data_IF_926000429556
#
_entry.id   IF_926000429556
#
_cell.length_a   1.000
_cell.length_b   1.000
_cell.length_c   1.000
_cell.angle_alpha   90.00
_cell.angle_beta   90.00
_cell.angle_gamma   90.00
#
_symmetry.space_group_name_H-M   'P 1'
#
loop_
_entity.id
_entity.type
_entity.pdbx_description
1 polymer ?
#
# COMPACT_ATOMS: atom_id res chain seq x y z
N UNK A 1 -1.95 3.41 12.80
CA UNK A 1 -2.29 1.92 12.15
C UNK A 1 -1.06 1.07 12.63
N UNK A 2 -0.66 -0.12 12.27
CA UNK A 2 0.75 -1.18 12.17
C UNK A 2 0.47 -1.88 10.91
N UNK A 3 1.03 -0.99 9.90
CA UNK A 3 1.23 -1.98 8.64
C UNK A 3 2.19 -3.09 8.71
N UNK A 4 2.28 -3.97 7.44
CA UNK A 4 2.84 -4.79 7.44
C UNK A 4 4.59 -4.93 7.62
N UNK A 5 4.89 -3.83 7.43
CA UNK A 5 6.40 -3.05 8.17
C UNK A 5 6.07 -3.09 10.19
N UNK A 6 6.08 -4.03 10.63
CA UNK A 6 6.12 -4.37 12.39
C UNK A 6 7.09 -3.22 12.95
N UNK A 7 7.95 -2.73 11.93
CA UNK A 7 9.34 -1.81 12.78
C UNK A 7 8.48 -0.42 12.76
N UNK A 8 7.26 0.02 12.15
CA UNK A 8 6.80 1.07 12.15
C UNK A 8 5.07 1.09 12.81
N UNK A 9 5.60 1.59 13.73
CA UNK A 9 3.82 1.33 14.87
C UNK A 9 3.41 2.70 14.91
N UNK A 10 2.36 2.93 14.96
CA UNK A 10 1.57 3.99 15.16
C UNK A 10 1.74 5.04 13.75
N UNK A 11 1.79 4.62 12.65
CA UNK A 11 2.07 5.55 11.97
C UNK A 11 0.55 6.05 11.20
N UNK A 12 0.26 7.46 10.35
CA UNK A 12 -1.09 7.41 9.84
C UNK A 12 -0.85 7.46 8.51
N UNK A 13 -2.00 6.87 7.85
CA UNK A 13 -1.98 6.86 6.19
C UNK A 13 -0.88 5.90 5.19
N UNK A 14 -0.63 4.21 6.21
CA UNK A 14 -0.02 3.51 5.47
C UNK A 14 -0.64 3.38 4.09
N UNK A 15 0.36 3.07 3.19
CA UNK A 15 0.16 2.63 2.11
C UNK A 15 -0.79 1.37 1.52
N UNK A 16 -0.24 0.56 2.27
CA UNK A 16 -0.40 -0.77 1.87
C UNK A 16 -1.93 -0.95 2.85
N UNK A 17 -1.61 -0.26 3.99
CA UNK A 17 -3.35 -0.57 4.69
C UNK A 17 -4.47 0.36 4.28
N UNK A 18 -4.48 1.31 3.56
CA UNK A 18 -5.22 2.47 2.79
C UNK A 18 -5.39 1.72 1.22
N UNK A 19 -4.51 1.19 0.99
CA UNK A 19 -4.84 0.93 -0.73
C UNK A 19 -5.52 -0.44 -0.83
N UNK A 20 -5.43 -1.68 0.31
CA UNK A 20 -6.34 -2.68 0.49
C UNK A 20 -7.74 -2.27 1.25
N UNK A 21 -7.40 -1.27 1.75
CA UNK A 21 -9.06 -0.53 2.30
C UNK A 21 -9.79 -0.08 0.86
N UNK A 22 -9.31 0.87 0.15
CA UNK A 22 -9.76 1.49 -0.96
C UNK A 22 -10.43 -0.01 -1.50
N UNK A 23 -9.42 -0.83 -2.08
CA UNK A 23 -9.96 -1.93 -2.92
C UNK A 23 -11.16 -3.07 -2.21
N UNK A 24 -11.33 -3.41 -0.97
CA UNK A 24 -12.02 -4.00 -0.25
C UNK A 24 -13.80 -2.88 -0.52
N UNK A 25 -13.54 -2.10 -0.41
CA UNK A 25 -14.46 -0.99 -0.33
C UNK A 25 -14.99 -0.80 -2.18
N UNK A 26 -14.32 -0.76 -2.82
CA UNK A 26 -14.62 -0.57 -4.34
C UNK A 26 -15.10 -2.04 -4.64
N UNK A 27 -14.56 -3.18 -3.72
CA UNK A 27 -15.14 -4.83 -4.55
C UNK A 27 -16.80 -4.95 -3.74
N UNK A 28 -17.17 -4.13 -2.56
CA UNK A 28 -18.09 -4.22 -1.85
C UNK A 28 -19.29 -3.57 -2.59
N UNK A 29 -18.61 -2.29 -3.24
CA UNK A 29 -19.55 -1.61 -3.88
C UNK A 29 -20.13 -2.10 -5.38
N UNK A 30 -18.93 -2.79 -6.17
CA UNK A 30 -19.14 -3.33 -7.34
C UNK A 30 -19.89 -4.43 -7.28
N UNK A 31 -19.79 -5.63 -6.37
CA UNK A 31 -20.96 -6.62 -6.15
C UNK A 31 -22.18 -6.27 -5.85
N UNK A 32 -22.34 -5.23 -4.79
CA UNK A 32 -23.73 -4.65 -3.97
C UNK A 32 -24.70 -4.54 -5.37
N UNK A 33 -23.67 -3.60 -6.12
CA UNK A 33 -24.35 -2.87 -7.31
C UNK A 33 -24.58 -4.04 -8.72
N UNK A 34 -24.12 -5.48 -8.99
CA UNK A 34 -24.43 -6.55 -9.16
C UNK A 34 -25.40 -7.11 -8.69
N UNK A 35 -25.47 -7.64 -7.77
CA UNK A 35 -26.65 -8.18 -6.92
C UNK A 35 -27.65 -7.69 -6.44
N UNK A 36 -27.94 -5.97 -6.94
CA UNK A 36 -28.94 -5.40 -6.52
C UNK A 36 -29.46 -4.67 -5.41
N UNK A 37 -28.39 -5.22 -3.95
CA UNK A 37 -28.28 -4.23 -2.88
C UNK A 37 -28.21 -2.86 -2.81
N UNK A 38 -28.96 -2.28 -1.99
CA UNK A 38 -28.80 -1.05 -1.38
C UNK A 38 -27.27 -0.81 -0.95
N UNK A 39 -26.36 -0.29 -1.67
CA UNK A 39 -24.90 0.16 -1.54
C UNK A 39 -25.43 1.72 -0.82
N UNK A 40 -24.46 1.32 0.92
CA UNK A 40 -24.47 2.86 1.68
C UNK A 40 -23.87 4.37 0.90
N UNK A 41 -23.98 5.50 -0.07
CA UNK A 41 -23.13 6.13 -0.39
C UNK A 41 -21.77 6.37 0.43
N UNK A 42 -22.03 6.46 1.83
CA UNK A 42 -21.15 7.01 2.67
C UNK A 42 -19.57 5.71 2.52
N UNK A 43 -19.97 4.94 1.86
CA UNK A 43 -19.09 3.50 1.60
C UNK A 43 -17.92 4.39 0.45
N UNK A 44 -18.48 4.58 -0.51
CA UNK A 44 -17.91 5.47 -2.01
C UNK A 44 -17.49 6.43 -1.73
N UNK A 45 -17.75 7.06 -0.71
CA UNK A 45 -17.48 8.89 -0.10
C UNK A 45 -16.05 8.18 0.60
N UNK A 46 -16.04 7.39 1.63
CA UNK A 46 -14.70 6.90 2.30
C UNK A 46 -14.00 6.18 1.35
N UNK A 47 -14.44 5.84 0.17
CA UNK A 47 -13.35 5.06 -0.52
C UNK A 47 -12.80 5.85 -1.49
N UNK A 48 -13.26 7.06 -1.76
CA UNK A 48 -12.88 8.05 -2.59
C UNK A 48 -11.86 9.05 -1.73
N UNK A 49 -11.98 9.19 -0.48
CA UNK A 49 -11.20 10.39 0.00
C UNK A 49 -9.65 9.26 1.21
N UNK A 50 -9.89 8.09 0.76
CA UNK A 50 -8.81 7.30 0.82
C UNK A 50 -7.75 7.71 0.64
N UNK A 51 -6.24 8.02 1.51
CA UNK A 51 -5.42 8.81 0.67
C UNK A 51 -4.11 7.42 0.64
N UNK A 52 -3.61 7.27 -0.37
CA UNK A 52 -2.58 6.22 -1.27
C UNK A 52 -1.42 7.72 -1.11
N UNK A 53 -0.51 7.46 -0.42
CA UNK A 53 0.86 8.63 -0.47
C UNK A 53 1.50 7.82 -1.80
N UNK A 54 1.54 9.54 -2.25
CA UNK A 54 2.45 8.99 -3.42
C UNK A 54 3.10 10.27 -3.70
N UNK A 55 4.64 10.40 -3.89
CA UNK A 55 5.88 11.42 -4.27
C UNK A 55 6.03 11.73 -5.33
N UNK A 56 5.26 12.52 -6.37
CA UNK A 56 5.67 12.74 -7.23
C UNK A 56 6.59 13.24 -7.66
N UNK A 57 7.27 13.90 -6.92
CA UNK A 57 8.85 14.30 -7.77
C UNK A 57 9.33 13.00 -7.54
N UNK A 58 9.43 12.42 -7.11
CA UNK A 58 10.52 10.99 -6.59
C UNK A 58 9.86 10.04 -7.13
N UNK A 59 8.33 10.14 -7.88
CA UNK A 59 7.76 8.96 -8.66
C UNK A 59 8.25 7.09 -8.04
N UNK A 60 7.21 7.84 -6.76
CA UNK A 60 7.58 6.88 -5.32
C UNK A 60 6.37 6.41 -4.24
N UNK A 61 5.89 5.31 -3.87
CA UNK A 61 5.02 5.48 -3.03
C UNK A 61 5.86 5.56 -1.58
N UNK A 62 5.81 6.82 -0.33
CA UNK A 62 6.03 6.69 0.47
C UNK A 62 5.10 5.59 1.67
N UNK A 63 5.68 4.96 2.28
CA UNK A 63 5.03 4.03 3.10
C UNK A 63 4.04 4.27 4.28
N UNK A 64 4.09 5.43 4.38
CA UNK A 64 2.78 6.28 5.38
C UNK A 64 3.48 7.38 5.75
N UNK A 65 2.42 8.45 5.88
CA UNK A 65 3.24 9.91 6.32
C UNK A 65 3.90 10.31 7.19
N UNK A 66 5.04 10.84 5.93
CA UNK A 66 6.04 11.05 7.26
C UNK A 66 7.17 10.44 6.68
N UNK A 67 7.34 9.39 6.26
CA UNK A 67 8.34 8.35 5.80
C UNK A 67 9.40 9.07 5.62
N UNK A 68 10.78 8.76 6.31
CA UNK A 68 11.89 9.21 5.49
C UNK A 68 12.38 8.00 4.26
N UNK A 69 13.45 8.49 2.87
CA UNK A 69 13.29 7.20 2.37
C UNK A 69 14.58 6.55 3.12
N UNK A 70 15.53 5.25 3.35
CA UNK A 70 16.63 5.14 3.94
C UNK A 70 16.09 4.52 5.03
N UNK A 71 15.13 4.84 5.36
CA UNK A 71 14.25 3.65 7.37
C UNK A 71 14.52 2.44 6.87
N UNK A 72 15.00 1.40 7.70
CA UNK A 72 14.81 -0.40 7.47
C UNK A 72 13.49 -0.21 7.95
N UNK A 73 13.16 -1.16 6.77
CA UNK A 73 11.80 -2.10 7.00
C UNK A 73 12.22 -2.93 7.11
N UNK A 74 10.82 -4.44 8.24
CA UNK A 74 11.15 -5.36 8.81
C UNK A 74 10.65 -6.70 7.49
N UNK A 75 9.54 -6.14 6.26
CA UNK A 75 9.14 -7.00 5.77
C UNK A 75 8.32 -6.14 4.46
N UNK A 76 7.98 -6.33 3.31
CA UNK A 76 7.61 -6.22 2.51
C UNK A 76 6.10 -5.16 2.79
N UNK A 77 6.10 -4.19 2.86
CA UNK A 77 5.31 -3.44 2.56
C UNK A 77 4.54 -2.20 1.22
N UNK A 78 5.31 -1.99 0.79
CA UNK A 78 5.20 -0.54 0.08
C UNK A 78 4.67 -1.70 -1.48
N UNK A 79 6.10 -2.53 -1.78
CA UNK A 79 6.14 -3.51 -2.69
C UNK A 79 5.00 -4.71 -3.00
N UNK A 80 4.25 -4.86 -1.82
CA UNK A 80 2.72 -5.28 -1.81
C UNK A 80 1.88 -4.74 -2.92
N UNK A 81 1.90 -3.60 -3.14
CA UNK A 81 0.53 -2.77 -4.02
C UNK A 81 1.22 -3.51 -5.42
N UNK A 82 2.59 -3.74 -5.72
CA UNK A 82 2.86 -4.08 -6.94
C UNK A 82 2.65 -5.82 -7.49
N UNK A 83 2.56 -6.40 -6.44
CA UNK A 83 2.54 -8.09 -6.06
C UNK A 83 2.03 -8.36 -4.64
N UNK A 84 1.04 -8.66 -4.01
CA UNK A 84 0.30 -9.67 -4.64
C UNK A 84 -1.14 -8.43 -5.40
N UNK A 85 -0.79 -7.29 -4.35
CA UNK A 85 -1.94 -6.21 -5.07
C UNK A 85 -2.79 -6.36 -6.23
N UNK A 86 -1.30 -6.10 -6.97
CA UNK A 86 -1.48 -5.54 -8.32
C UNK A 86 -2.31 -4.28 -8.96
N UNK A 87 -2.15 -3.54 -7.88
CA UNK A 87 -3.30 -1.93 -7.95
C UNK A 87 -2.40 -1.48 -9.24
N UNK A 88 -3.04 -0.65 -9.47
CA UNK A 88 -3.16 -0.02 -11.01
C UNK A 88 -1.81 1.20 -10.94
N UNK A 89 -0.80 0.72 -11.26
CA UNK A 89 0.51 2.14 -11.07
C UNK A 89 1.26 2.46 -12.73
N UNK A 90 1.42 3.44 -12.35
CA UNK A 90 2.50 3.96 -12.92
C UNK A 90 4.04 3.18 -12.98
N UNK A 91 4.51 2.21 -14.23
CA UNK A 91 5.19 1.77 -14.52
C UNK A 91 6.62 1.73 -13.91
N UNK A 92 7.16 3.16 -14.28
CA UNK A 92 8.18 4.06 -13.51
C UNK A 92 8.06 4.32 -11.93
N UNK A 93 7.07 4.36 -11.34
CA UNK A 93 6.39 4.60 -9.67
C UNK A 93 6.45 2.87 -9.22
N UNK A 94 6.53 1.54 -9.76
CA UNK A 94 6.01 0.34 -9.75
C UNK A 94 8.01 0.11 -9.36
N UNK A 95 8.67 0.34 -10.39
CA UNK A 95 10.17 0.37 -10.28
C UNK A 95 10.67 1.04 -9.01
N UNK A 96 10.31 2.18 -9.13
CA UNK A 96 11.15 3.32 -7.99
C UNK A 96 10.94 2.78 -6.35
N UNK A 97 9.66 1.92 -6.55
CA UNK A 97 9.04 1.11 -5.62
C UNK A 97 9.75 0.02 -5.17
N UNK A 98 10.46 -0.82 -5.84
CA UNK A 98 11.23 -1.97 -5.88
C UNK A 98 12.59 -1.32 -5.43
N UNK A 99 13.45 -0.20 -6.28
CA UNK A 99 14.88 0.21 -6.30
C UNK A 99 14.98 0.76 -4.91
N UNK A 100 13.92 1.22 -4.31
CA UNK A 100 13.78 2.63 -2.97
C UNK A 100 13.70 1.11 -1.87
N UNK A 101 13.26 0.36 -1.71
CA UNK A 101 12.35 -0.84 -0.58
C UNK A 101 13.41 -1.76 -0.45
N UNK A 102 13.79 -1.96 -1.85
CA UNK A 102 15.05 -2.85 -1.83
C UNK A 102 16.09 -3.31 -0.77
N UNK A 103 16.95 -2.22 -0.61
CA UNK A 103 18.46 -1.86 0.12
C UNK A 103 17.98 -1.61 1.54
N UNK A 104 17.13 -1.18 2.00
CA UNK A 104 16.40 -1.05 3.10
C UNK A 104 15.51 -2.27 4.15
N UNK A 105 15.16 -2.96 2.86
CA UNK A 105 14.53 -4.46 4.08
C UNK A 105 15.09 -5.07 4.11
N UNK A 106 14.92 -5.50 5.37
CA UNK A 106 16.33 -6.54 6.14
C UNK A 106 16.34 -7.68 6.15
N UNK A 107 17.18 -8.27 5.75
CA UNK A 107 17.71 -9.17 5.39
C UNK A 107 17.48 -10.86 6.72
N UNK A 108 17.57 -10.17 7.55
CA UNK A 108 17.04 -10.82 8.39
C UNK A 108 15.79 -10.82 9.13
N UNK A 109 15.16 -10.21 8.22
CA UNK A 109 13.01 -9.92 8.31
C UNK A 109 12.69 -11.95 8.05
N UNK A 110 11.02 -11.41 8.46
CA UNK A 110 10.39 -12.32 8.44
C UNK A 110 10.52 -13.34 6.70
N UNK A 111 10.46 -14.23 6.53
CA UNK A 111 9.78 -15.11 4.83
C UNK A 111 8.98 -14.35 4.37
N UNK A 112 8.19 -13.16 4.83
CA UNK A 112 7.14 -12.57 4.34
C UNK A 112 7.54 -11.52 3.36
N UNK A 113 8.85 -11.26 3.14
CA UNK A 113 9.83 -10.45 2.04
C UNK A 113 9.90 -11.32 0.93
N UNK A 114 10.20 -10.61 -0.59
CA UNK A 114 10.40 -11.36 -1.20
C UNK A 114 12.19 -12.25 -1.35
N UNK A 115 12.37 -13.48 -1.89
CA UNK A 115 13.05 -14.46 -1.95
C UNK A 115 14.28 -13.36 -2.46
N UNK A 116 15.13 -13.07 -1.68
CA UNK A 116 16.82 -12.55 -2.27
C UNK A 116 17.44 -13.48 -3.19
N UNK A 117 17.54 -13.57 -4.43
CA UNK A 117 18.33 -14.15 -5.38
C UNK A 117 19.72 -14.19 -4.79
#
# INVERSE_FOLDING_TARGET
VMPPDEYHCNVDNSVYTNAVARRSLKFAIDLGSQLHFVVPEEWKEIMKKLKVPLDKSRCYHPEYDGYCPGEPVKQADVVLLGFPLMDPMDPEVRRNDLEIYEPVTDPQGPAMTWVKC
#
